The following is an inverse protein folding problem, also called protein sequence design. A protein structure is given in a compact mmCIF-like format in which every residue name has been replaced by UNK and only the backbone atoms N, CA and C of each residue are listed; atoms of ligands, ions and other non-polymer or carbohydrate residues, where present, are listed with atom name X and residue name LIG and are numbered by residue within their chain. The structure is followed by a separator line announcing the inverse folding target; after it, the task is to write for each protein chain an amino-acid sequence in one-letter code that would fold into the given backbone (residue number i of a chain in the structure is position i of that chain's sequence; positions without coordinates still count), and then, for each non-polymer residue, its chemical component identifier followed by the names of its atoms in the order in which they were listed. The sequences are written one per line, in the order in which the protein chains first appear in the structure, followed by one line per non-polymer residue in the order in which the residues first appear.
data_IF_707705680615
#
_entry.id   IF_707705680615
#
_cell.length_a   1.000
_cell.length_b   1.000
_cell.length_c   1.000
_cell.angle_alpha   90.00
_cell.angle_beta   90.00
_cell.angle_gamma   90.00
#
_symmetry.space_group_name_H-M   'P 1'
#
loop_
_entity.id
_entity.type
_entity.pdbx_description
1 polymer ?
#
# COMPACT_ATOMS: atom_id res chain seq x y z
N UNK A 1 15.54 -13.10 8.25
CA UNK A 1 14.98 -11.84 9.18
C UNK A 1 16.19 -10.91 8.21
N UNK A 2 15.81 -9.29 7.58
CA UNK A 2 16.27 -8.61 6.35
C UNK A 2 17.23 -7.91 7.31
N UNK A 3 18.76 -7.89 6.89
CA UNK A 3 19.75 -7.27 7.36
C UNK A 3 19.61 -5.41 6.72
N UNK A 4 19.37 -4.82 7.17
CA UNK A 4 19.55 -3.25 7.20
C UNK A 4 20.57 -2.93 6.09
N UNK A 5 22.00 -3.77 6.18
CA UNK A 5 23.19 -3.43 5.55
C UNK A 5 23.06 -4.10 3.68
N UNK A 6 22.36 -4.64 3.61
CA UNK A 6 21.64 -4.75 1.98
C UNK A 6 20.92 -3.76 1.53
N UNK A 7 20.45 -2.53 1.91
CA UNK A 7 19.46 -1.27 2.02
C UNK A 7 20.39 0.03 2.01
N UNK A 8 21.36 -0.21 2.29
CA UNK A 8 22.34 1.19 1.78
C UNK A 8 21.71 2.16 0.74
N UNK A 9 21.27 3.02 1.30
CA UNK A 9 20.44 4.11 -0.07
C UNK A 9 19.18 3.82 -0.77
N UNK A 10 18.65 2.85 -0.16
CA UNK A 10 17.23 2.38 0.09
C UNK A 10 16.43 2.09 0.94
N UNK A 11 16.62 2.65 2.51
CA UNK A 11 16.25 2.18 3.74
C UNK A 11 15.08 2.71 3.55
N UNK A 12 13.95 3.70 2.91
CA UNK A 12 12.69 3.09 2.74
C UNK A 12 12.37 1.79 2.25
N UNK A 13 12.86 1.11 1.20
CA UNK A 13 12.40 0.02 0.94
C UNK A 13 12.25 -0.93 2.43
N UNK A 14 13.60 -0.87 3.03
CA UNK A 14 13.34 -2.12 3.97
C UNK A 14 12.66 -1.81 5.64
N UNK A 15 12.60 -0.59 5.78
CA UNK A 15 10.79 -0.96 6.14
C UNK A 15 9.74 -1.23 5.67
N UNK A 16 9.57 -1.18 4.35
CA UNK A 16 8.51 -2.17 3.62
C UNK A 16 8.18 -3.55 3.68
N UNK A 17 9.50 -3.77 3.55
CA UNK A 17 9.91 -5.59 3.43
C UNK A 17 9.71 -5.61 4.97
N UNK A 18 9.88 -5.48 6.12
CA UNK A 18 10.08 -5.72 7.48
C UNK A 18 8.45 -5.91 8.05
N UNK A 19 7.79 -4.15 7.28
CA UNK A 19 6.43 -4.59 7.54
C UNK A 19 6.23 -5.63 6.75
N UNK A 20 5.85 -6.05 5.38
CA UNK A 20 5.39 -7.08 4.75
C UNK A 20 6.10 -8.34 5.34
N UNK A 21 6.93 -8.65 5.51
CA UNK A 21 7.48 -9.97 6.45
C UNK A 21 6.85 -10.36 8.02
N UNK A 22 6.83 -9.12 8.38
CA UNK A 22 5.76 -9.42 10.02
C UNK A 22 4.44 -9.57 9.70
N UNK A 23 4.04 -9.05 8.78
CA UNK A 23 2.35 -8.13 8.82
C UNK A 23 1.80 -9.09 7.89
N UNK A 24 2.04 -9.49 6.65
CA UNK A 24 1.41 -9.81 5.76
C UNK A 24 0.98 -11.84 6.22
N UNK A 25 2.11 -11.99 6.67
CA UNK A 25 2.16 -13.54 6.94
C UNK A 25 0.80 -13.90 7.88
N UNK A 26 1.10 -12.90 9.45
CA UNK A 26 0.04 -13.11 10.12
C UNK A 26 -1.55 -12.75 9.63
N UNK A 27 -1.19 -11.66 8.95
CA UNK A 27 -2.71 -11.38 8.46
C UNK A 27 -3.11 -12.82 7.61
N UNK A 28 -2.16 -13.35 7.07
CA UNK A 28 -2.98 -14.35 6.31
C UNK A 28 -3.51 -15.53 6.89
N UNK A 29 -2.38 -15.59 7.87
CA UNK A 29 -2.71 -16.84 8.86
C UNK A 29 -4.48 -16.53 9.79
N UNK A 30 -4.64 -15.09 10.20
CA UNK A 30 -5.38 -14.72 10.58
C UNK A 30 -6.77 -14.52 10.23
N UNK A 31 -6.62 -14.41 9.17
CA UNK A 31 -8.02 -14.09 7.95
C UNK A 31 -8.43 -15.58 6.81
N UNK A 32 -7.18 -16.47 6.81
CA UNK A 32 -7.49 -17.99 6.16
C UNK A 32 -8.18 -18.77 7.05
N UNK A 33 -8.77 -18.06 8.44
CA UNK A 33 -9.01 -19.54 9.43
C UNK A 33 -10.35 -19.13 8.72
N UNK A 34 -10.97 -18.11 8.83
CA UNK A 34 -11.95 -17.72 8.26
C UNK A 34 -12.67 -17.82 6.77
N UNK A 35 -11.73 -17.14 6.04
CA UNK A 35 -11.82 -17.30 4.19
C UNK A 35 -11.08 -18.40 3.59
N UNK A 36 -11.75 -18.67 2.29
CA UNK A 36 -10.80 -19.83 1.40
C UNK A 36 -10.30 -19.11 0.65
N UNK A 37 -10.27 -17.72 0.21
CA UNK A 37 -9.65 -16.79 -0.63
C UNK A 37 -8.59 -15.61 -0.01
N UNK A 38 -7.79 -15.63 -0.62
CA UNK A 38 -6.57 -14.48 0.12
C UNK A 38 -6.26 -14.15 -1.15
N UNK A 39 -6.76 -12.64 -1.07
CA UNK A 39 -5.79 -11.69 -2.28
C UNK A 39 -5.05 -10.60 -1.55
N UNK A 40 -3.54 -10.71 -2.26
CA UNK A 40 -2.90 -9.33 -1.83
C UNK A 40 -3.08 -8.41 -3.18
N UNK A 41 -3.02 -7.28 -3.13
CA UNK A 41 -2.89 -6.19 -4.23
C UNK A 41 -1.74 -5.40 -4.04
N UNK A 42 -1.08 -5.13 -5.07
CA UNK A 42 0.11 -4.48 -5.16
C UNK A 42 -0.12 -3.47 -5.72
N UNK A 43 -0.66 -1.89 -5.38
CA UNK A 43 -1.04 -0.93 -6.63
C UNK A 43 0.14 -0.62 -7.24
N UNK A 44 1.55 -0.83 -6.97
CA UNK A 44 2.89 0.50 -7.24
C UNK A 44 3.89 -0.55 -6.67
N UNK A 45 3.86 -1.64 -7.95
CA UNK A 45 5.12 -3.26 -7.31
C UNK A 45 6.12 -2.55 -7.81
N UNK A 46 6.27 -1.80 -8.67
CA UNK A 46 7.81 -1.84 -9.40
C UNK A 46 8.48 -3.39 -10.16
N UNK A 47 9.49 -3.56 -10.35
CA UNK A 47 10.47 -3.54 -9.96
C UNK A 47 11.59 -3.17 -9.77
N UNK A 48 11.56 -2.14 -8.94
CA UNK A 48 12.33 -1.15 -8.24
C UNK A 48 13.66 -1.58 -8.18
N UNK A 49 14.66 -1.46 -9.17
CA UNK A 49 16.50 -1.89 -8.39
C UNK A 49 16.39 -3.74 -7.89
N UNK A 50 15.82 -4.46 -8.39
CA UNK A 50 15.99 -6.12 -7.64
C UNK A 50 17.39 -6.07 -8.42
N UNK A 51 18.47 -6.42 -7.46
CA UNK A 51 19.62 -7.17 -7.86
C UNK A 51 19.64 -8.43 -8.41
N UNK A 52 18.31 -9.08 -8.39
CA UNK A 52 18.63 -10.61 -8.55
C UNK A 52 17.11 -10.83 -9.29
N UNK A 53 17.22 -11.91 -10.29
CA UNK A 53 16.19 -12.18 -11.23
C UNK A 53 14.59 -12.86 -11.05
N UNK A 54 14.82 -13.44 -9.65
CA UNK A 54 13.90 -13.70 -8.70
C UNK A 54 13.13 -12.63 -8.10
N UNK A 55 13.42 -11.49 -7.92
CA UNK A 55 12.85 -10.31 -7.08
C UNK A 55 12.50 -10.68 -6.07
N UNK A 56 13.48 -11.55 -5.49
CA UNK A 56 12.79 -11.73 -3.56
C UNK A 56 13.64 -10.54 -2.84
N UNK A 57 14.35 -9.27 -3.09
CA UNK A 57 14.64 -8.53 -2.83
C UNK A 57 13.54 -7.01 -3.16
N UNK A 58 12.01 -7.68 -3.53
CA UNK A 58 10.97 -6.80 -4.23
C UNK A 58 10.19 -6.87 -2.75
N UNK A 59 8.70 -5.68 -2.57
CA UNK A 59 8.11 -6.08 -1.96
C UNK A 59 7.10 -6.74 -2.49
N UNK A 60 6.86 -6.97 -3.96
CA UNK A 60 6.29 -7.70 -4.24
C UNK A 60 6.29 -9.33 -4.10
N UNK A 61 7.67 -9.63 -4.05
CA UNK A 61 8.61 -11.00 -4.09
C UNK A 61 8.40 -11.69 -2.50
N UNK A 62 8.37 -10.44 -1.78
CA UNK A 62 8.48 -10.97 -0.40
C UNK A 62 6.97 -11.31 0.14
N UNK A 63 5.78 -10.08 -0.39
CA UNK A 63 4.23 -10.63 -0.38
C UNK A 63 4.55 -12.25 -1.17
N UNK A 64 5.07 -12.67 -2.08
CA UNK A 64 4.43 -14.05 -3.01
C UNK A 64 5.01 -15.02 -2.10
N UNK A 65 6.71 -14.48 -1.40
CA UNK A 65 7.13 -15.55 -0.63
C UNK A 65 6.08 -15.59 0.98
N UNK A 66 5.73 -14.80 1.13
CA UNK A 66 4.50 -14.82 2.66
C UNK A 66 3.71 -15.78 2.38
N UNK A 67 2.75 -15.37 0.87
CA UNK A 67 1.75 -16.32 0.36
C UNK A 67 1.87 -17.51 0.67
N UNK A 68 2.99 -18.19 -0.02
CA UNK A 68 3.15 -19.25 -0.42
C UNK A 68 3.55 -20.06 0.61
N UNK A 69 4.16 -19.11 1.74
CA UNK A 69 4.42 -19.88 3.63
C UNK A 69 3.20 -20.38 3.78
N UNK A 70 2.12 -19.48 3.91
CA UNK A 70 0.91 -19.19 4.74
C UNK A 70 0.18 -20.39 4.14
N UNK A 71 0.24 -20.22 2.49
CA UNK A 71 -0.41 -21.57 1.89
C UNK A 71 0.41 -22.87 2.08
N UNK A 72 1.36 -23.35 2.62
CA UNK A 72 2.05 -24.83 2.62
C UNK A 72 1.63 -24.44 4.27
N UNK A 73 1.41 -24.04 5.13
CA UNK A 73 1.25 -23.97 6.42
C UNK A 73 -0.31 -24.28 6.69
N UNK A 74 -1.15 -23.61 5.87
CA UNK A 74 -2.76 -24.34 6.22
C UNK A 74 -2.47 -25.85 5.69
N UNK A 75 -2.21 -26.28 4.14
CA UNK A 75 -1.92 -27.32 3.94
C UNK A 75 -1.88 -28.68 4.16
N UNK A 76 -0.78 -28.06 5.16
CA UNK A 76 0.13 -29.40 6.57
C UNK A 76 -0.94 -29.12 7.36
N UNK A 77 -1.82 -28.50 7.62
CA UNK A 77 -3.12 -28.39 8.90
C UNK A 77 -4.60 -29.00 8.01
N UNK A 78 -4.68 -29.47 6.47
CA UNK A 78 -5.47 -29.99 5.69
C UNK A 78 -6.59 -29.11 5.43
N UNK A 79 -6.00 -27.91 5.80
CA UNK A 79 -6.86 -26.90 5.12
C UNK A 79 -6.64 -26.18 3.47
N UNK A 80 -7.39 -25.94 2.31
CA UNK A 80 -7.09 -25.66 1.52
C UNK A 80 -7.19 -23.63 1.44
N UNK A 81 -6.21 -23.26 1.14
CA UNK A 81 -6.72 -21.52 0.79
C UNK A 81 -5.89 -21.13 -0.37
N UNK A 82 -6.82 -20.55 -1.69
CA UNK A 82 -6.65 -20.00 -2.78
C UNK A 82 -5.73 -18.63 -2.32
N UNK A 83 -4.43 -18.57 -2.74
CA UNK A 83 -3.77 -17.42 -2.44
C UNK A 83 -3.45 -16.70 -3.92
N UNK A 84 -3.93 -15.64 -3.95
CA UNK A 84 -3.83 -14.91 -5.09
C UNK A 84 -2.81 -13.57 -4.89
N UNK A 85 -1.79 -13.34 -5.69
CA UNK A 85 -1.55 -11.94 -5.79
C UNK A 85 -1.46 -10.67 -7.21
N UNK A 86 -1.98 -9.61 -7.36
CA UNK A 86 -2.69 -8.73 -8.02
C UNK A 86 -1.55 -7.41 -8.48
N UNK A 87 -0.63 -7.29 -8.90
CA UNK A 87 0.54 -6.48 -9.18
C UNK A 87 0.07 -5.88 -9.93
N UNK A 88 0.51 -4.38 -9.79
CA UNK A 88 0.17 -3.10 -10.75
C UNK A 88 1.92 -2.43 -10.77
N UNK A 89 2.02 -1.97 -12.24
CA UNK A 89 3.09 -1.37 -12.89
C UNK A 89 2.64 -0.19 -13.90
N UNK A 90 3.17 0.66 -13.83
CA UNK A 90 2.50 2.21 -15.00
C UNK A 90 3.74 1.71 -16.12
N UNK A 91 4.96 1.72 -15.67
CA UNK A 91 5.88 1.80 -16.50
C UNK A 91 6.43 0.62 -17.25
N UNK A 92 6.10 0.71 -18.45
CA UNK A 92 6.12 -0.20 -19.88
C UNK A 92 7.12 -1.00 -20.00
N UNK A 93 8.45 -0.35 -19.60
CA UNK A 93 9.97 -1.39 -19.19
C UNK A 93 9.71 -2.32 -18.46
N UNK A 94 9.58 -1.44 -16.91
CA UNK A 94 9.33 -1.76 -15.97
C UNK A 94 8.18 -3.04 -15.69
N UNK A 95 7.10 -3.37 -16.08
CA UNK A 95 6.04 -4.12 -16.30
C UNK A 95 6.91 -5.44 -17.13
N UNK A 96 7.43 -5.17 -18.44
CA UNK A 96 8.03 -6.11 -19.01
C UNK A 96 8.42 -7.65 -17.93
N UNK A 97 9.54 -6.98 -17.12
CA UNK A 97 10.04 -7.87 -16.64
C UNK A 97 8.87 -8.20 -15.08
N UNK A 98 7.65 -7.56 -14.73
CA UNK A 98 6.72 -8.13 -13.45
C UNK A 98 6.04 -9.21 -14.50
N UNK A 99 5.77 -8.73 -15.94
CA UNK A 99 5.16 -10.04 -16.40
C UNK A 99 5.56 -11.61 -16.68
N UNK A 100 6.84 -11.62 -16.22
CA UNK A 100 7.47 -12.60 -16.35
C UNK A 100 6.75 -13.21 -15.04
N UNK A 101 6.51 -12.31 -13.35
CA UNK A 101 6.57 -13.39 -12.63
C UNK A 101 5.19 -14.36 -12.44
N UNK A 102 4.72 -14.39 -12.74
CA UNK A 102 3.34 -15.15 -13.06
C UNK A 102 4.19 -16.89 -13.54
N UNK A 103 5.21 -16.73 -14.33
CA UNK A 103 5.53 -18.18 -14.28
C UNK A 103 6.26 -18.79 -13.45
N UNK A 104 6.75 -17.99 -12.80
CA UNK A 104 7.93 -18.40 -11.89
C UNK A 104 6.96 -19.23 -10.45
N UNK A 105 6.15 -18.46 -10.46
CA UNK A 105 5.28 -19.03 -8.89
C UNK A 105 3.85 -19.73 -9.35
N UNK A 106 4.15 -20.77 -9.45
CA UNK A 106 2.79 -21.74 -9.61
C UNK A 106 1.69 -22.20 -8.99
N UNK A 107 2.48 -21.87 -7.71
CA UNK A 107 2.02 -22.19 -6.55
C UNK A 107 0.66 -21.41 -5.89
N UNK A 108 0.60 -20.42 -6.24
CA UNK A 108 -0.19 -18.95 -6.14
C UNK A 108 -0.79 -18.12 -7.48
N UNK A 109 -2.32 -18.00 -7.23
CA UNK A 109 -2.47 -17.04 -8.47
C UNK A 109 -1.86 -15.60 -8.73
N UNK A 110 -0.73 -15.68 -9.62
CA UNK A 110 -0.03 -14.00 -9.53
C UNK A 110 -0.82 -13.74 -11.36
N UNK A 111 -1.56 -12.56 -11.16
CA UNK A 111 -2.14 -11.31 -12.41
C UNK A 111 -1.10 -10.09 -11.96
N UNK A 112 -1.13 -9.84 -13.57
CA UNK A 112 -0.23 -8.59 -13.50
C UNK A 112 -0.96 -7.64 -14.57
N UNK A 113 -0.74 -6.17 -13.73
CA UNK A 113 -1.46 -5.25 -14.59
C UNK A 113 -0.21 -4.23 -15.05
N UNK A 114 -0.64 -3.68 -16.42
CA UNK A 114 0.54 -2.33 -16.96
C UNK A 114 -0.73 -1.56 -17.04
N UNK A 115 -0.15 -0.36 -16.31
CA UNK A 115 -1.11 1.07 -16.48
C UNK A 115 -1.16 1.60 -15.20
N UNK A 116 -1.63 3.64 -14.87
CA UNK A 116 -1.66 3.53 -13.62
C UNK A 116 -2.98 2.69 -12.95
N UNK A 117 -2.58 2.32 -11.65
CA UNK A 117 -3.42 1.76 -10.52
C UNK A 117 -4.79 2.35 -10.44
N UNK A 118 -4.83 3.62 -10.64
CA UNK A 118 -5.91 4.11 -9.84
C UNK A 118 -6.74 4.18 -10.76
N UNK A 119 -6.74 3.99 -12.04
CA UNK A 119 -7.70 3.98 -13.77
C UNK A 119 -7.69 2.72 -13.80
N UNK A 120 -6.82 1.40 -13.24
CA UNK A 120 -6.93 0.32 -13.32
C UNK A 120 -8.20 -0.51 -12.46
N UNK A 121 -8.11 0.21 -11.18
CA UNK A 121 -8.96 -0.53 -10.08
C UNK A 121 -10.50 -1.07 -10.51
N UNK A 122 -11.19 -0.51 -11.37
CA UNK A 122 -12.30 -1.37 -11.41
C UNK A 122 -12.20 -2.96 -12.22
N UNK A 123 -11.09 -2.53 -12.86
CA UNK A 123 -10.36 -4.22 -13.36
C UNK A 123 -9.83 -4.48 -12.46
N UNK A 124 -9.26 -4.59 -11.79
CA UNK A 124 -8.57 -5.11 -10.43
C UNK A 124 -9.77 -5.98 -9.24
N UNK A 125 -10.96 -5.17 -8.81
CA UNK A 125 -11.95 -5.39 -8.56
C UNK A 125 -12.67 -6.71 -9.19
N UNK A 126 -13.11 -6.29 -10.49
CA UNK A 126 -13.76 -7.57 -11.04
C UNK A 126 -12.89 -8.91 -10.89
N UNK A 127 -11.48 -8.74 -11.09
CA UNK A 127 -10.80 -9.78 -10.81
C UNK A 127 -10.87 -10.61 -9.22
N UNK A 128 -11.08 -10.14 -8.66
CA UNK A 128 -11.35 -10.35 -7.36
C UNK A 128 -12.66 -11.47 -6.61
N UNK A 129 -12.00 -12.38 -6.12
CA UNK A 129 -13.15 -13.67 -5.73
C UNK A 129 -14.26 -12.46 -4.98
N UNK A 130 -15.88 -12.49 -4.66
CA UNK A 130 -16.78 -11.84 -4.49
C UNK A 130 -16.63 -12.29 -2.74
N UNK A 131 -16.26 -13.43 -2.20
CA UNK A 131 -15.78 -13.78 -0.91
C UNK A 131 -14.66 -13.78 -0.17
N UNK A 132 -13.73 -13.12 -1.08
CA UNK A 132 -12.20 -13.41 -1.24
C UNK A 132 -11.69 -11.98 0.18
N UNK A 133 -11.10 -11.79 1.14
CA UNK A 133 -10.46 -11.47 2.16
C UNK A 133 -9.03 -10.78 1.40
N UNK A 134 -9.04 -9.50 1.19
CA UNK A 134 -7.75 -8.57 0.62
C UNK A 134 -7.52 -7.39 1.49
N UNK A 135 -6.13 -7.79 1.36
CA UNK A 135 -5.23 -6.88 1.13
C UNK A 135 -4.82 -6.01 0.24
N UNK A 136 -4.98 -4.79 0.82
CA UNK A 136 -4.75 -3.32 -0.39
C UNK A 136 -3.61 -2.65 0.16
N UNK A 137 -2.06 -2.96 -0.59
CA UNK A 137 -1.15 -2.23 -0.61
C UNK A 137 -0.84 -1.22 -1.62
N UNK A 138 -0.94 0.22 -1.07
CA UNK A 138 -1.08 1.34 -1.67
C UNK A 138 0.50 2.15 -1.48
N UNK A 139 1.12 2.13 -1.87
CA UNK A 139 2.49 2.80 -2.51
C UNK A 139 2.54 3.68 -3.24
N UNK A 140 2.07 4.85 -3.51
CA UNK A 140 2.37 6.11 -4.50
C UNK A 140 3.85 6.24 -4.14
N UNK A 141 4.37 6.79 -5.66
CA UNK A 141 5.55 7.70 -6.02
C UNK A 141 5.38 8.67 -5.75
N UNK A 142 5.43 9.78 -4.49
CA UNK A 142 5.29 10.88 -3.94
C UNK A 142 3.79 10.98 -2.63
N UNK A 143 3.23 11.92 -3.58
CA UNK A 143 1.96 11.69 -2.24
C UNK A 143 0.55 12.13 -2.97
N UNK A 144 0.47 12.57 -4.16
CA UNK A 144 -0.90 12.70 -5.08
C UNK A 144 -1.81 11.93 -5.43
N UNK A 145 -2.45 11.33 -5.15
CA UNK A 145 -3.94 10.38 -5.49
C UNK A 145 -4.74 10.94 -5.27
N UNK A 146 -5.84 10.76 -5.92
CA UNK A 146 -7.03 11.06 -6.41
C UNK A 146 -8.10 10.37 -5.09
N UNK A 147 -8.04 10.26 -3.88
CA UNK A 147 -8.45 9.27 -3.20
C UNK A 147 -10.29 8.74 -3.08
N UNK A 148 -10.54 10.24 -3.69
CA UNK A 148 -12.22 10.02 -4.24
C UNK A 148 -12.37 8.88 -5.43
N UNK A 149 -11.16 8.53 -6.48
CA UNK A 149 -11.49 7.74 -7.30
C UNK A 149 -11.17 5.89 -6.60
N UNK A 150 -10.64 5.98 -5.30
CA UNK A 150 -10.43 4.84 -5.03
C UNK A 150 -11.28 4.28 -3.85
N UNK A 151 -12.14 5.34 -4.07
CA UNK A 151 -13.33 4.69 -3.21
C UNK A 151 -14.01 3.32 -3.23
N UNK A 152 -14.13 2.84 -4.65
CA UNK A 152 -14.61 1.40 -5.00
C UNK A 152 -14.14 0.31 -3.84
N UNK A 153 -12.27 0.52 -4.29
CA UNK A 153 -11.57 -0.22 -3.13
C UNK A 153 -11.85 -0.40 -1.70
N UNK A 154 -11.86 0.84 -1.63
CA UNK A 154 -11.58 1.47 0.00
C UNK A 154 -12.96 1.01 0.87
N UNK A 155 -14.09 1.12 0.00
CA UNK A 155 -15.35 0.57 0.16
C UNK A 155 -15.44 -1.13 0.41
N UNK A 156 -14.67 -1.74 -0.03
CA UNK A 156 -14.92 -3.19 -0.22
C UNK A 156 -15.04 -3.88 0.78
N UNK A 157 -16.02 -5.11 1.25
CA UNK A 157 -16.08 -5.59 2.56
C UNK A 157 -14.82 -6.47 2.61
N UNK A 158 -15.02 -6.88 3.91
CA UNK A 158 -13.69 -8.12 3.91
C UNK A 158 -11.83 -7.53 3.51
N UNK A 159 -11.75 -5.76 3.51
CA UNK A 159 -10.67 -5.73 2.98
C UNK A 159 -9.98 -4.71 4.02
N UNK A 160 -8.39 -4.81 4.34
CA UNK A 160 -7.63 -4.21 4.59
C UNK A 160 -6.79 -3.21 4.08
N UNK A 161 -6.33 -1.68 4.15
CA UNK A 161 -5.86 -0.86 3.29
C UNK A 161 -4.63 -0.53 4.06
N UNK A 162 -3.58 -0.85 3.45
CA UNK A 162 -2.36 -0.37 4.00
C UNK A 162 -1.39 1.01 2.61
N UNK A 163 -1.78 1.65 3.57
CA UNK A 163 -1.37 3.67 2.69
C UNK A 163 -0.32 3.77 3.30
N UNK A 164 0.59 3.78 2.41
CA UNK A 164 2.43 4.21 2.62
C UNK A 164 2.19 5.81 2.07
N UNK A 165 2.90 6.40 3.14
CA UNK A 165 2.83 8.43 2.95
C UNK A 165 3.65 8.68 3.36
N UNK A 166 4.30 9.51 2.61
CA UNK A 166 5.09 10.69 2.69
C UNK A 166 5.26 12.47 3.16
N UNK A 167 4.93 12.36 4.36
CA UNK A 167 4.69 14.06 4.63
C UNK A 167 5.70 14.68 4.83
N UNK A 168 7.02 14.18 4.78
CA UNK A 168 7.52 15.50 4.19
C UNK A 168 7.89 16.29 3.10
N UNK A 169 7.53 15.55 1.92
CA UNK A 169 6.94 16.09 0.48
C UNK A 169 5.90 17.32 0.62
N UNK A 170 4.85 16.98 1.48
CA UNK A 170 4.07 18.04 1.75
C UNK A 170 4.07 18.79 2.11
N UNK A 171 5.20 18.97 3.70
CA UNK A 171 5.58 20.14 4.04
C UNK A 171 6.52 21.23 3.38
N UNK A 172 7.29 20.43 2.28
CA UNK A 172 8.32 21.62 1.44
C UNK A 172 7.39 22.25 0.63
N UNK A 173 6.20 21.93 0.12
CA UNK A 173 5.53 21.96 -1.07
C UNK A 173 3.84 23.01 -0.55
N UNK A 174 3.92 23.14 0.51
CA UNK A 174 2.85 23.50 0.70
C UNK A 174 1.89 24.71 0.31
N UNK A 175 2.65 25.98 -0.38
CA UNK A 175 2.45 27.06 -0.26
C UNK A 175 2.07 27.38 -1.93
N UNK A 176 2.26 26.44 -2.78
CA UNK A 176 1.83 26.40 -4.69
C UNK A 176 0.60 25.64 -4.42
N UNK A 177 -0.13 26.42 -5.65
CA UNK A 177 -1.65 26.18 -5.73
C UNK A 177 -1.73 24.88 -6.32
N UNK A 178 -1.10 24.15 -6.87
CA UNK A 178 -0.76 22.96 -7.61
C UNK A 178 -0.56 21.96 -6.04
N UNK A 179 -0.11 22.16 -5.00
CA UNK A 179 -0.21 21.35 -4.08
C UNK A 179 -1.34 20.98 -3.13
N UNK A 180 -2.15 22.35 -3.49
CA UNK A 180 -3.05 22.62 -2.88
C UNK A 180 -4.36 22.00 -3.20
N UNK A 181 -4.59 22.17 -4.52
CA UNK A 181 -5.17 20.58 -5.33
C UNK A 181 -4.57 19.66 -5.15
N UNK A 182 -3.33 19.10 -4.95
CA UNK A 182 -3.63 18.04 -5.20
C UNK A 182 -3.54 17.31 -3.43
N UNK A 183 -3.51 18.16 -2.43
CA UNK A 183 -4.13 17.89 -1.20
C UNK A 183 -5.43 17.92 -1.12
N UNK A 184 -6.38 18.47 -1.79
CA UNK A 184 -7.93 18.71 -1.88
C UNK A 184 -8.33 16.65 -2.29
N UNK A 185 -7.34 16.79 -3.78
CA UNK A 185 -7.34 15.42 -4.51
C UNK A 185 -7.45 14.22 -3.11
N UNK A 186 -6.03 14.21 -2.51
CA UNK A 186 -5.70 12.99 -1.41
C UNK A 186 -6.72 13.46 -0.17
N UNK A 187 -7.06 14.34 0.27
CA UNK A 187 -7.69 14.52 1.49
C UNK A 187 -8.95 15.36 1.06
N UNK A 188 -10.35 14.56 0.60
CA UNK A 188 -11.44 15.00 0.11
C UNK A 188 -12.06 15.65 1.39
N UNK A 189 -11.87 14.76 1.95
CA UNK A 189 -12.29 15.45 3.33
C UNK A 189 -11.77 15.54 4.37
N UNK A 190 -11.95 16.46 5.70
CA UNK A 190 -11.46 17.18 6.32
C UNK A 190 -11.11 18.50 6.55
N UNK A 191 -10.94 19.55 7.73
CA UNK A 191 -10.99 20.92 7.59
C UNK A 191 -9.21 21.48 7.38
N UNK A 192 -8.51 20.79 7.08
CA UNK A 192 -7.17 21.10 7.02
C UNK A 192 -6.70 22.01 6.32
N UNK A 193 -7.46 23.10 5.29
CA UNK A 193 -6.87 24.32 4.98
C UNK A 193 -7.52 25.09 6.32
N UNK A 194 -8.75 25.15 6.55
CA UNK A 194 -9.09 26.05 7.87
C UNK A 194 -8.14 25.61 8.69
N UNK A 195 -7.84 24.84 9.50
CA UNK A 195 -6.84 24.28 10.79
C UNK A 195 -5.38 25.08 10.25
N UNK A 196 -5.11 24.51 9.11
CA UNK A 196 -3.60 24.98 8.43
C UNK A 196 -3.37 26.65 8.87
N UNK A 197 -4.59 27.51 8.44
CA UNK A 197 -5.07 28.55 7.87
C UNK A 197 -4.80 29.63 9.47
N UNK A 198 -5.69 28.85 10.11
CA UNK A 198 -6.33 29.19 11.89
C UNK A 198 -4.54 28.85 12.29
N UNK A 199 -3.36 28.00 12.18
CA UNK A 199 -2.68 27.56 13.02
C UNK A 199 -1.33 28.76 12.64
N UNK A 200 -1.25 28.94 11.42
CA UNK A 200 -0.50 30.09 10.76
C UNK A 200 -0.94 31.59 11.33
N UNK A 201 -1.83 31.41 11.34
CA UNK A 201 -2.31 32.98 11.97
C UNK A 201 -1.97 33.86 13.85
N UNK A 202 -2.04 32.32 14.30
CA UNK A 202 -1.71 32.09 15.63
C UNK A 202 0.02 31.79 15.69
N UNK A 203 0.76 32.02 15.12
CA UNK A 203 2.11 31.79 14.94
C UNK A 203 2.27 30.34 15.65
N UNK A 204 1.64 29.99 15.79
CA UNK A 204 1.82 28.40 16.35
C UNK A 204 2.43 27.08 15.79
N UNK A 205 2.55 27.42 14.52
CA UNK A 205 2.91 26.06 13.76
C UNK A 205 3.99 25.59 13.58
N UNK A 206 3.89 24.54 13.93
CA UNK A 206 5.46 23.48 13.90
C UNK A 206 5.30 22.73 12.58
N UNK A 207 6.53 22.13 12.69
CA UNK A 207 6.30 21.08 11.54
C UNK A 207 5.45 19.81 11.81
N UNK A 208 5.70 19.63 13.35
CA UNK A 208 5.00 18.43 13.63
C UNK A 208 3.34 18.62 13.59
N UNK A 209 3.23 20.11 14.12
CA UNK A 209 1.46 20.47 14.28
C UNK A 209 1.03 20.52 13.22
N UNK A 210 1.56 20.86 11.92
CA UNK A 210 1.20 20.73 10.18
C UNK A 210 0.85 18.98 10.13
N UNK A 211 2.30 18.37 10.21
CA UNK A 211 1.53 17.20 10.23
C UNK A 211 0.65 16.37 10.53
N UNK A 212 0.16 16.79 12.09
CA UNK A 212 -1.21 15.95 12.71
C UNK A 212 -2.25 16.36 12.12
N UNK A 213 -2.01 17.82 11.89
CA UNK A 213 -3.31 18.27 10.54
C UNK A 213 -3.44 17.16 9.83
N UNK A 214 -2.56 17.80 8.92
CA UNK A 214 -2.56 16.23 7.73
C UNK A 214 -3.15 15.01 7.96
N UNK A 215 -2.35 14.52 9.07
CA UNK A 215 -2.67 12.71 8.99
C UNK A 215 -4.04 12.91 9.37
N UNK A 216 -4.53 13.57 10.17
CA UNK A 216 -6.01 13.40 10.97
C UNK A 216 -7.27 13.68 10.14
N UNK A 217 -6.87 14.82 9.23
CA UNK A 217 -7.41 14.84 7.86
C UNK A 217 -7.31 13.38 6.45
N UNK A 218 -6.39 13.11 6.31
CA UNK A 218 -6.54 12.45 5.78
C UNK A 218 -6.79 10.82 6.14
N UNK A 219 -6.94 10.74 7.46
CA UNK A 219 -7.60 9.79 8.39
C UNK A 219 -9.00 9.74 8.10
N UNK A 220 -9.82 10.98 8.61
CA UNK A 220 -11.20 11.34 8.43
C UNK A 220 -11.22 10.65 6.87
N UNK A 221 -10.14 11.21 5.89
CA UNK A 221 -10.85 10.80 4.45
C UNK A 221 -11.31 9.48 4.40
N UNK A 222 -10.27 8.75 4.74
CA UNK A 222 -10.11 7.32 4.71
C UNK A 222 -11.36 6.89 5.24
N UNK A 223 -11.99 7.25 6.60
CA UNK A 223 -12.67 6.51 7.40
C UNK A 223 -14.09 6.75 6.38
N UNK A 224 -14.41 8.17 6.23
CA UNK A 224 -15.79 8.70 5.51
C UNK A 224 -15.64 8.06 3.68
N UNK A 225 -14.59 7.24 3.16
CA UNK A 225 -14.54 6.97 2.09
C UNK A 225 -14.78 5.27 2.35
N UNK A 226 -14.32 4.62 3.06
CA UNK A 226 -14.04 3.38 2.99
C UNK A 226 -15.06 2.94 4.03
N UNK A 227 -15.49 3.31 4.50
CA UNK A 227 -16.30 3.29 6.23
C UNK A 227 -15.97 2.18 7.28
N UNK A 228 -14.36 2.73 7.01
CA UNK A 228 -13.50 2.10 8.07
C UNK A 228 -14.58 2.62 9.56
N UNK A 229 -14.05 1.42 10.71
CA UNK A 229 -14.28 1.76 12.09
C UNK A 229 -13.31 2.04 12.39
N UNK A 230 -12.00 1.67 12.10
CA UNK A 230 -10.50 2.10 12.71
C UNK A 230 -9.58 2.35 11.42
N UNK A 231 -9.01 3.71 11.92
CA UNK A 231 -7.64 3.73 11.36
C UNK A 231 -6.35 4.03 12.19
N UNK A 232 -5.36 3.58 11.80
CA UNK A 232 -3.94 3.53 12.38
C UNK A 232 -2.97 4.36 11.59
N UNK A 233 -2.88 5.05 12.73
CA UNK A 233 -1.06 5.56 11.73
C UNK A 233 0.15 4.98 12.13
N UNK A 234 1.02 4.73 11.74
CA UNK A 234 2.15 4.59 12.71
C UNK A 234 3.58 5.24 11.30
N UNK A 235 3.93 6.24 12.28
CA UNK A 235 5.20 7.01 12.06
C UNK A 235 6.39 6.08 11.58
N UNK A 236 6.70 6.19 10.67
CA UNK A 236 7.84 5.28 9.89
C UNK A 236 9.38 6.85 10.60
N UNK A 237 10.12 6.54 11.18
CA UNK A 237 11.23 7.70 11.35
C UNK A 237 11.70 7.12 10.68
N UNK A 238 12.93 7.92 10.00
CA UNK A 238 14.50 7.87 9.37
C UNK A 238 15.18 6.56 10.07
N UNK A 239 15.19 5.31 9.72
CA UNK A 239 16.30 5.13 9.90
C UNK A 239 17.95 5.46 9.74
N UNK A 240 18.74 5.97 11.05
CA UNK A 240 19.69 6.27 10.82
C UNK A 240 20.99 5.85 10.00
N UNK A 241 20.92 6.85 9.31
CA UNK A 241 22.28 6.59 8.69
C UNK A 241 23.99 6.44 9.37
#
# INVERSE_FOLDING_TARGET
MVSIDNYQGREQAYVKHVFLEGYLEALVHKTASAYDDFVYVDGFAGPWQSVNERFEDTSFGIAINALQRAKRSWSDRGREVRMSAFLVERDALAYQKLARVPQQNSDILVKTYNGDFVSLVPKILRGIPQNAFVLFFIDPKGWRIPLRKLKPLLSRPRSEVVFNFMFDFINRAASSPAVITGLQELMPYGNWRQELAAAEQNRAITPEHRKKILVESFSESLMQLGRYQYVAETTVLRPLT
#
